data_IF_250558288532
#
_entry.id   IF_250558288532
#
_cell.length_a   1.000
_cell.length_b   1.000
_cell.length_c   1.000
_cell.angle_alpha   90.00
_cell.angle_beta   90.00
_cell.angle_gamma   90.00
#
_symmetry.space_group_name_H-M   'P 1'
#
loop_
_entity.id
_entity.type
_entity.pdbx_description
1 polymer ?
#
# COMPACT_ATOMS: atom_id res chain seq x y z
N UNK A 1 -12.37 11.55 34.16
CA UNK A 1 -11.87 10.21 33.82
C UNK A 1 -11.36 9.97 32.02
N UNK A 2 -9.94 9.70 31.65
CA UNK A 2 -9.48 10.12 30.45
C UNK A 2 -9.99 8.99 29.44
N UNK A 3 -10.38 8.89 28.20
CA UNK A 3 -10.85 7.94 27.85
C UNK A 3 -9.40 7.61 26.44
N UNK A 4 -9.33 6.15 26.83
CA UNK A 4 -8.24 5.66 25.91
C UNK A 4 -8.35 5.57 24.45
N UNK A 5 -7.68 6.33 23.48
CA UNK A 5 -7.48 6.12 22.46
C UNK A 5 -7.84 4.74 21.84
N UNK A 6 -8.29 4.12 21.14
CA UNK A 6 -7.88 3.16 20.23
C UNK A 6 -7.84 3.24 18.81
N UNK A 7 -6.41 3.27 19.08
CA UNK A 7 -5.59 3.63 17.41
C UNK A 7 -6.22 2.98 16.27
N UNK A 8 -6.05 1.55 16.47
CA UNK A 8 -6.30 0.17 15.54
C UNK A 8 -7.87 0.56 15.32
N UNK A 9 -9.02 1.11 16.08
CA UNK A 9 -9.99 0.99 15.19
C UNK A 9 -10.27 2.29 14.57
N UNK A 10 -9.52 3.74 15.29
CA UNK A 10 -9.71 4.93 14.27
C UNK A 10 -9.29 4.63 12.93
N UNK A 11 -7.75 3.68 12.84
CA UNK A 11 -7.82 3.30 11.55
C UNK A 11 -8.69 2.79 10.59
N UNK A 12 -9.26 1.62 11.22
CA UNK A 12 -10.19 1.02 10.40
C UNK A 12 -11.15 1.51 10.28
N UNK A 13 -11.64 2.41 10.70
CA UNK A 13 -12.77 3.64 10.43
C UNK A 13 -12.54 4.80 9.34
N UNK A 14 -11.14 5.06 9.50
CA UNK A 14 -10.61 6.25 8.79
C UNK A 14 -10.81 4.96 7.14
N UNK A 15 -10.33 3.91 7.12
CA UNK A 15 -10.28 2.68 6.03
C UNK A 15 -11.47 2.56 5.50
N UNK A 16 -12.93 2.60 6.28
CA UNK A 16 -14.21 1.97 5.53
C UNK A 16 -14.28 3.25 4.91
N UNK A 17 -14.14 4.39 5.59
CA UNK A 17 -14.36 5.84 4.41
C UNK A 17 -13.64 5.49 3.15
N UNK A 18 -12.24 5.50 3.36
CA UNK A 18 -11.54 5.55 2.03
C UNK A 18 -12.22 3.97 1.04
N UNK A 19 -12.42 3.65 1.81
CA UNK A 19 -13.26 2.02 1.00
C UNK A 19 -14.24 2.20 -0.02
N UNK A 20 -15.65 3.42 0.66
CA UNK A 20 -16.31 4.02 0.75
C UNK A 20 -16.07 4.71 -0.86
N UNK A 21 -14.99 5.15 -1.28
CA UNK A 21 -15.00 5.91 -2.25
C UNK A 21 -13.70 5.45 -3.40
N UNK A 22 -12.94 4.37 -2.83
CA UNK A 22 -11.82 3.61 -3.46
C UNK A 22 -12.34 2.24 -3.70
N UNK A 23 -12.25 1.85 -5.46
CA UNK A 23 -12.26 0.19 -5.50
C UNK A 23 -12.17 0.13 -6.20
N UNK A 24 -11.20 -1.10 -6.65
CA UNK A 24 -9.97 -1.66 -7.38
C UNK A 24 -11.02 -2.39 -8.75
N UNK A 25 -10.63 -1.84 -9.92
CA UNK A 25 -11.28 -2.56 -11.02
C UNK A 25 -10.05 -3.53 -12.10
N UNK A 26 -10.25 -4.15 -12.86
CA UNK A 26 -9.39 -4.87 -13.71
C UNK A 26 -8.68 -3.70 -14.78
N UNK A 27 -8.95 -2.77 -14.91
CA UNK A 27 -8.46 -2.14 -15.58
C UNK A 27 -7.32 -0.64 -14.65
N UNK A 28 -7.98 -0.74 -13.34
CA UNK A 28 -7.46 0.37 -12.33
C UNK A 28 -7.74 -0.34 -11.24
N UNK A 29 -6.40 -1.40 -11.18
CA UNK A 29 -6.41 -1.85 -9.43
C UNK A 29 -6.39 -1.42 -8.58
N UNK A 30 -6.88 -1.65 -7.45
CA UNK A 30 -6.44 -0.34 -6.27
C UNK A 30 -5.11 -1.34 -5.26
N UNK A 31 -4.17 -0.08 -5.31
CA UNK A 31 -2.96 -0.37 -4.42
C UNK A 31 -3.19 0.24 -3.14
N UNK A 32 -3.28 -0.75 -2.27
CA UNK A 32 -3.23 -1.32 -0.49
C UNK A 32 -1.93 -1.34 0.04
N UNK A 33 -1.80 -0.31 1.23
CA UNK A 33 -0.82 -0.28 2.07
C UNK A 33 -1.41 -0.97 3.17
N UNK A 34 -0.24 -2.17 4.17
CA UNK A 34 -0.59 -2.31 5.09
C UNK A 34 0.61 -2.19 6.07
N UNK A 35 0.87 -1.68 7.45
CA UNK A 35 2.18 -1.52 7.91
C UNK A 35 1.82 -2.35 9.51
N UNK A 36 3.06 -3.01 9.70
CA UNK A 36 3.39 -2.69 11.41
C UNK A 36 4.14 -2.23 11.76
N UNK A 37 4.68 -2.21 13.18
CA UNK A 37 5.54 -1.15 13.64
C UNK A 37 7.01 -1.74 12.47
N UNK A 38 7.42 -2.77 12.53
CA UNK A 38 8.88 -3.76 12.14
C UNK A 38 8.90 -3.14 10.04
N UNK A 39 7.36 -3.54 9.87
CA UNK A 39 7.30 -3.72 8.68
C UNK A 39 6.32 -3.05 7.68
N UNK A 40 6.55 -3.44 6.33
CA UNK A 40 4.96 -2.74 5.76
C UNK A 40 4.87 -4.05 4.68
N UNK A 41 4.11 -3.45 3.71
CA UNK A 41 2.86 -4.75 2.95
C UNK A 41 2.65 -3.77 1.86
N UNK A 42 2.68 -4.09 0.61
CA UNK A 42 1.42 -3.43 -0.05
C UNK A 42 1.37 -5.01 -1.34
N UNK A 43 -0.13 -4.07 -2.15
CA UNK A 43 -0.74 -5.18 -2.94
C UNK A 43 -1.31 -4.46 -3.45
N UNK A 44 -1.56 -4.90 -5.21
CA UNK A 44 -2.43 -4.65 -6.11
C UNK A 44 -3.29 -5.40 -6.73
N UNK A 45 -4.83 -4.99 -6.29
CA UNK A 45 -5.85 -5.71 -6.07
C UNK A 45 -7.19 -5.81 -7.03
N UNK A 46 -7.48 -6.80 -7.34
CA UNK A 46 -8.40 -6.32 -8.40
C UNK A 46 -9.74 -7.19 -7.44
N UNK A 47 -11.04 -5.79 -7.16
CA UNK A 47 -12.21 -6.23 -6.29
C UNK A 47 -13.27 -6.53 -6.75
N UNK A 48 -12.96 -6.54 -7.92
CA UNK A 48 -14.15 -6.98 -8.81
C UNK A 48 -13.81 -8.46 -8.46
N UNK A 49 -13.23 -9.37 -9.50
CA UNK A 49 -12.39 -10.66 -9.03
C UNK A 49 -12.25 -10.81 -8.13
N UNK A 50 -11.68 -9.95 -6.98
CA UNK A 50 -11.28 -10.63 -5.74
C UNK A 50 -9.96 -10.96 -5.34
N UNK A 51 -9.47 -10.44 -6.64
CA UNK A 51 -8.14 -11.45 -6.46
C UNK A 51 -6.50 -10.50 -6.51
N UNK A 52 -5.61 -11.20 -5.61
CA UNK A 52 -4.42 -9.66 -5.96
C UNK A 52 -3.63 -10.39 -6.64
N UNK A 53 -3.45 -9.19 -7.58
CA UNK A 53 -2.52 -9.48 -8.82
C UNK A 53 -0.89 -9.13 -8.45
N UNK A 54 -0.66 -8.68 -7.75
CA UNK A 54 0.79 -7.53 -7.11
C UNK A 54 1.37 -7.89 -5.84
N UNK A 55 1.60 -8.04 -5.37
CA UNK A 55 2.15 -8.28 -3.91
C UNK A 55 3.77 -7.69 -3.38
N UNK A 56 4.15 -7.33 -2.73
CA UNK A 56 5.47 -6.74 -2.40
C UNK A 56 5.55 -6.61 -0.66
N UNK A 57 6.50 -6.86 0.10
CA UNK A 57 6.70 -6.44 1.37
C UNK A 57 8.58 -6.47 1.80
N UNK A 58 8.47 -5.56 3.18
CA UNK A 58 9.65 -5.77 3.43
C UNK A 58 10.21 -7.49 4.14
N UNK A 59 9.22 -8.19 3.91
CA UNK A 59 9.24 -9.75 5.05
C UNK A 59 9.94 -10.50 3.67
N UNK A 60 9.97 -9.71 2.43
CA UNK A 60 10.62 -11.50 1.62
C UNK A 60 11.99 -10.72 1.42
N UNK A 61 12.37 -12.33 0.83
CA UNK A 61 14.00 -13.09 1.51
C UNK A 61 14.56 -11.87 -0.30
N UNK A 62 15.92 -11.58 0.27
CA UNK A 62 16.46 -10.40 -0.09
C UNK A 62 16.21 -9.10 -0.53
N UNK A 63 15.39 -8.69 0.94
CA UNK A 63 15.36 -7.32 1.11
C UNK A 63 16.44 -7.27 2.76
N UNK A 64 17.12 -6.21 1.58
CA UNK A 64 18.24 -5.56 2.64
C UNK A 64 18.18 -4.12 3.43
N UNK A 65 18.81 -3.98 4.64
CA UNK A 65 18.96 -2.84 5.42
C UNK A 65 17.33 -2.95 6.58
N UNK A 66 17.31 -1.66 6.73
CA UNK A 66 15.76 -1.42 7.85
C UNK A 66 14.53 -2.13 7.30
N UNK A 67 13.64 -2.33 7.79
CA UNK A 67 12.28 -2.77 7.18
C UNK A 67 11.36 -1.99 7.96
N UNK A 68 11.55 -1.03 8.74
CA UNK A 68 10.63 -0.31 9.86
C UNK A 68 10.19 1.17 9.39
N UNK A 69 11.33 1.44 7.87
CA UNK A 69 11.29 3.47 8.26
C UNK A 69 10.93 3.84 6.51
N UNK A 70 11.06 5.02 6.75
CA UNK A 70 10.37 5.22 5.28
C UNK A 70 11.12 4.68 4.26
N UNK A 71 12.52 4.75 3.78
CA UNK A 71 13.20 4.35 2.81
C UNK A 71 12.78 2.70 2.90
N UNK A 72 12.92 1.94 3.61
CA UNK A 72 12.26 0.66 3.39
C UNK A 72 10.60 1.06 2.47
N UNK A 73 10.02 1.58 2.81
CA UNK A 73 8.62 1.89 2.31
C UNK A 73 8.63 2.37 0.65
N UNK A 74 9.92 2.81 0.57
CA UNK A 74 10.06 3.47 -1.15
C UNK A 74 10.62 2.46 -2.00
N UNK A 75 11.26 1.69 -1.51
CA UNK A 75 11.95 0.64 -1.92
C UNK A 75 10.52 -0.48 -2.61
N UNK A 76 9.87 -1.26 -1.17
CA UNK A 76 8.96 -1.76 -1.41
C UNK A 76 7.87 -0.99 -2.47
N UNK A 77 7.80 0.19 -2.53
CA UNK A 77 6.97 0.62 -3.74
C UNK A 77 8.00 0.85 -4.68
N UNK A 78 8.72 1.12 -5.11
CA UNK A 78 9.76 0.20 -6.55
C UNK A 78 9.07 -0.74 -6.98
N UNK A 79 10.10 -1.71 -6.42
CA UNK A 79 9.50 -3.16 -6.24
C UNK A 79 8.00 -4.04 -6.92
N UNK A 80 7.15 -2.76 -5.95
CA UNK A 80 5.50 -3.20 -6.70
C UNK A 80 5.56 -2.66 -7.74
N UNK A 81 6.07 -1.79 -7.53
CA UNK A 81 6.01 -1.01 -9.92
C UNK A 81 6.51 -1.86 -10.56
N UNK A 82 7.53 -2.28 -10.54
CA UNK A 82 8.24 -2.93 -11.32
C UNK A 82 7.38 -4.78 -11.39
N UNK A 83 6.82 -5.41 -10.51
CA UNK A 83 6.61 -6.41 -10.94
C UNK A 83 4.67 -6.19 -11.17
N UNK A 84 4.21 -4.82 -11.15
CA UNK A 84 3.15 -4.46 -12.09
C UNK A 84 3.40 -4.18 -13.66
N UNK A 85 4.33 -3.49 -13.97
CA UNK A 85 4.85 -3.73 -15.01
C UNK A 85 4.86 -5.06 -16.06
N UNK A 86 5.54 -5.76 -15.00
CA UNK A 86 5.60 -6.98 -16.30
C UNK A 86 4.57 -7.70 -16.17
N UNK A 87 3.51 -7.50 -15.15
CA UNK A 87 2.23 -8.01 -15.82
C UNK A 87 1.02 -7.11 -16.80
N UNK A 88 1.64 -5.87 -17.10
CA UNK A 88 0.61 -4.99 -18.32
C UNK A 88 0.20 -3.96 -16.81
N UNK A 89 0.24 -3.82 -15.83
CA UNK A 89 -0.82 -2.65 -15.14
C UNK A 89 0.41 -0.96 -15.10
N UNK A 90 -0.23 -0.38 -15.32
CA UNK A 90 -0.06 1.35 -15.45
C UNK A 90 -0.97 1.79 -14.39
N UNK A 91 -2.13 1.56 -14.07
CA UNK A 91 -2.25 2.24 -13.40
C UNK A 91 -2.96 2.00 -12.34
N UNK A 92 -3.73 2.51 -11.26
CA UNK A 92 -3.88 1.99 -9.96
C UNK A 92 -4.89 3.31 -9.09
N UNK A 93 -5.62 2.84 -8.63
CA UNK A 93 -6.36 3.52 -7.34
C UNK A 93 -5.48 3.59 -6.18
N UNK A 94 -5.34 4.28 -5.19
CA UNK A 94 -4.24 4.45 -4.18
C UNK A 94 -5.38 4.13 -2.65
N UNK A 95 -5.27 3.10 -2.10
CA UNK A 95 -5.79 3.32 -1.13
C UNK A 95 -4.69 2.72 0.59
N UNK A 96 -4.84 3.94 0.52
CA UNK A 96 -3.86 4.23 2.05
C UNK A 96 -4.27 3.50 3.12
N UNK A 97 -5.16 2.11 3.37
CA UNK A 97 -5.20 1.33 4.04
C UNK A 97 -6.12 2.39 5.60
N UNK A 98 -6.50 3.51 5.68
CA UNK A 98 -6.78 4.27 6.83
C UNK A 98 -5.99 4.82 7.25
N UNK A 99 -4.59 4.57 7.17
CA UNK A 99 -3.43 5.27 7.72
C UNK A 99 -3.10 6.90 7.13
N UNK A 100 -2.41 7.76 8.00
CA UNK A 100 -2.41 9.04 7.27
C UNK A 100 -1.60 9.50 6.16
N UNK A 101 -1.73 10.01 5.50
CA UNK A 101 -1.00 9.97 4.22
C UNK A 101 0.92 10.69 4.24
N UNK A 102 1.22 9.87 5.04
CA UNK A 102 2.61 10.93 5.74
C UNK A 102 3.68 9.64 5.59
N UNK A 103 4.91 9.64 6.10
CA UNK A 103 5.83 9.08 6.78
C UNK A 103 6.42 7.69 5.27
N UNK A 104 5.82 6.65 6.07
CA UNK A 104 6.46 5.36 5.71
C UNK A 104 5.53 5.21 4.23
N UNK A 105 3.91 5.69 4.36
CA UNK A 105 2.87 5.30 3.61
C UNK A 105 2.95 6.51 2.00
N UNK A 106 3.37 7.84 2.67
CA UNK A 106 3.67 8.63 1.65
C UNK A 106 4.92 8.08 0.85
N UNK A 107 6.14 7.50 1.29
CA UNK A 107 7.02 7.21 1.13
C UNK A 107 6.80 5.86 -0.28
N UNK A 108 6.01 4.95 0.54
CA UNK A 108 5.69 3.77 -0.26
C UNK A 108 4.84 4.31 -2.13
N UNK A 109 4.08 5.07 -1.95
CA UNK A 109 3.40 5.97 -2.52
C UNK A 109 4.26 6.47 -3.87
N UNK A 110 5.22 7.23 -3.27
CA UNK A 110 6.63 7.99 -3.87
C UNK A 110 7.09 7.03 -4.72
N UNK A 111 7.57 5.61 -4.23
CA UNK A 111 8.31 4.81 -5.03
C UNK A 111 7.74 4.18 -6.13
N UNK A 112 6.29 4.15 -5.69
CA UNK A 112 5.69 2.63 -6.92
C UNK A 112 5.30 4.12 -8.03
N UNK A 113 5.74 5.54 -7.81
CA UNK A 113 5.25 6.42 -9.13
C UNK A 113 6.82 6.40 -9.29
N UNK A 114 7.68 6.60 -8.56
CA UNK A 114 8.78 6.91 -9.65
C UNK A 114 9.06 5.29 -10.55
N UNK A 115 8.68 4.11 -9.77
CA UNK A 115 8.59 2.75 -10.58
C UNK A 115 7.97 3.02 -11.59
N UNK A 116 6.78 3.91 -12.26
CA UNK A 116 5.93 3.62 -12.79
C UNK A 116 4.77 3.69 -12.81
N UNK A 117 4.20 3.73 -12.15
CA UNK A 117 2.65 3.42 -11.49
C UNK A 117 2.10 4.90 -11.50
N UNK A 118 0.96 4.91 -12.24
CA UNK A 118 -0.14 6.15 -12.35
C UNK A 118 -0.72 6.01 -11.39
N UNK A 119 -1.05 6.80 -10.26
CA UNK A 119 -2.50 7.55 -9.63
C UNK A 119 -1.85 8.58 -9.05
#
# INVERSE_FOLDING_TARGET
MVRKVNKKAMRLHRHVRVRGKVSGTPERPRLNVFRSNANIYAQIIDDVNGVTLVAANTLEKGFEGATGNAEAAKKVGVVLAERAKAKGIEEVVFDRGGYVYHGRVAALAEGAREGGLKF
#
